data_IF_263347976290
#
_entry.id   IF_263347976290
#
_cell.length_a   1.000
_cell.length_b   1.000
_cell.length_c   1.000
_cell.angle_alpha   90.00
_cell.angle_beta   90.00
_cell.angle_gamma   90.00
#
_symmetry.space_group_name_H-M   'P 1'
#
loop_
_entity.id
_entity.type
_entity.pdbx_description
1 polymer ?
#
# COMPACT_ATOMS: atom_id res chain seq x y z
N UNK A 1 10.07 7.44 4.31
CA UNK A 1 9.81 6.39 3.60
C UNK A 1 8.95 4.86 4.76
N UNK A 2 10.30 4.55 5.12
CA UNK A 2 9.55 3.11 5.59
C UNK A 2 8.84 3.22 7.00
N UNK A 3 8.93 4.34 7.64
CA UNK A 3 7.91 4.96 8.98
C UNK A 3 6.68 5.29 8.38
N UNK A 4 6.41 6.19 7.24
CA UNK A 4 5.28 6.58 6.41
C UNK A 4 4.64 5.12 6.36
N UNK A 5 5.34 4.31 6.19
CA UNK A 5 4.41 2.82 4.89
C UNK A 5 4.14 1.49 6.52
N UNK A 6 5.15 1.94 7.70
CA UNK A 6 4.72 1.31 8.60
C UNK A 6 3.18 1.59 9.55
N UNK A 7 3.46 3.17 9.48
CA UNK A 7 2.03 3.65 10.18
C UNK A 7 0.94 3.53 9.05
N UNK A 8 1.14 3.65 7.99
CA UNK A 8 -0.32 3.37 7.40
C UNK A 8 -0.55 2.22 7.44
N UNK A 9 0.53 1.13 7.53
CA UNK A 9 0.21 -0.31 7.68
C UNK A 9 -0.42 -1.06 8.93
N UNK A 10 -0.24 0.16 10.24
CA UNK A 10 -0.72 -0.11 11.35
C UNK A 10 -2.58 0.48 11.27
N UNK A 11 -2.73 1.79 10.54
CA UNK A 11 -3.87 2.43 10.67
C UNK A 11 -4.82 1.29 9.63
N UNK A 12 -4.22 0.43 8.52
CA UNK A 12 -5.06 -0.21 7.74
C UNK A 12 -5.31 -1.66 8.26
N UNK A 13 -4.44 -1.76 8.91
CA UNK A 13 -4.46 -3.33 9.24
C UNK A 13 -5.72 -3.84 9.70
N UNK A 14 -6.16 -3.33 10.84
CA UNK A 14 -7.86 -3.93 11.41
C UNK A 14 -8.92 -4.27 9.99
N UNK A 15 -8.11 -4.10 8.85
CA UNK A 15 -9.66 -3.54 7.27
C UNK A 15 -8.69 -4.63 6.73
N UNK A 16 -8.17 -5.23 6.85
CA UNK A 16 -7.16 -5.85 5.60
C UNK A 16 -7.75 -7.22 5.96
N UNK A 17 -8.02 -8.00 4.83
CA UNK A 17 -8.14 -9.53 5.15
C UNK A 17 -6.93 -10.34 4.72
N UNK A 18 -5.92 -9.77 4.31
CA UNK A 18 -4.42 -10.22 3.93
C UNK A 18 -3.30 -9.56 4.15
N UNK A 19 -2.92 -8.81 5.67
CA UNK A 19 -2.18 -8.19 5.76
C UNK A 19 -0.72 -8.55 5.53
N UNK A 20 -0.31 -9.71 5.80
CA UNK A 20 1.05 -10.18 5.66
C UNK A 20 1.23 -10.24 4.26
N UNK A 21 0.57 -10.38 3.46
CA UNK A 21 0.51 -10.76 2.03
C UNK A 21 0.75 -9.38 1.83
N UNK A 22 -0.38 -8.13 1.77
CA UNK A 22 -0.02 -6.95 1.40
C UNK A 22 1.18 -5.90 2.00
N UNK A 23 1.69 -6.41 2.79
CA UNK A 23 3.28 -5.74 3.98
C UNK A 23 4.56 -6.52 3.25
N UNK A 24 4.17 -7.59 2.41
CA UNK A 24 5.27 -8.21 1.40
C UNK A 24 4.97 -7.57 0.49
N UNK A 25 4.08 -7.64 -0.34
CA UNK A 25 3.88 -6.71 -1.82
C UNK A 25 4.16 -5.50 -1.39
N UNK A 26 3.61 -4.66 -0.45
CA UNK A 26 4.40 -3.35 -0.64
C UNK A 26 5.98 -2.84 0.00
N UNK A 27 6.62 -3.74 0.79
CA UNK A 27 8.10 -3.94 0.89
C UNK A 27 8.60 -4.31 -0.41
N UNK A 28 8.38 -4.82 -1.37
CA UNK A 28 8.53 -5.77 -2.81
C UNK A 28 8.64 -3.61 -3.49
N UNK A 29 7.05 -3.52 -3.63
CA UNK A 29 7.36 -2.09 -4.74
C UNK A 29 8.57 -0.98 -4.00
N UNK A 30 8.62 -0.64 -2.51
CA UNK A 30 9.52 -0.27 -1.51
C UNK A 30 10.76 0.17 -2.22
N UNK A 31 11.26 -1.61 -2.00
CA UNK A 31 12.81 -1.66 -2.31
C UNK A 31 13.11 -1.33 -4.06
N UNK A 32 11.65 -1.18 -4.74
CA UNK A 32 11.75 -0.53 -6.24
C UNK A 32 11.59 0.90 -6.40
N UNK A 33 11.20 1.35 -5.21
CA UNK A 33 11.08 3.18 -5.31
C UNK A 33 11.70 4.25 -4.16
N UNK A 34 12.20 4.60 -4.32
CA UNK A 34 12.80 5.26 -3.10
C UNK A 34 11.89 6.75 -2.70
N UNK A 35 10.82 7.45 -3.67
CA UNK A 35 9.91 8.28 -3.59
C UNK A 35 8.62 7.34 -2.91
N UNK A 36 7.71 8.73 -1.97
CA UNK A 36 6.16 8.20 -1.64
C UNK A 36 5.44 7.92 -3.05
N UNK A 37 5.29 9.08 -3.97
CA UNK A 37 4.49 9.16 -5.20
C UNK A 37 4.46 8.25 -5.75
N UNK A 38 6.02 7.89 -6.03
CA UNK A 38 5.92 6.49 -6.88
C UNK A 38 5.83 5.34 -6.28
N UNK A 39 5.94 5.18 -5.33
CA UNK A 39 4.97 3.90 -4.34
C UNK A 39 3.50 3.64 -4.79
N UNK A 40 2.41 5.03 -4.54
CA UNK A 40 1.36 5.31 -4.92
C UNK A 40 1.13 4.92 -6.43
N UNK A 41 1.93 5.76 -7.21
CA UNK A 41 1.81 5.29 -9.00
C UNK A 41 1.84 3.30 -8.83
N UNK A 42 3.39 3.03 -8.40
CA UNK A 42 3.34 1.31 -8.35
C UNK A 42 1.81 0.61 -7.99
N UNK A 43 1.52 0.73 -6.94
CA UNK A 43 0.17 0.41 -5.94
C UNK A 43 -0.65 0.69 -6.68
N UNK A 44 -1.22 1.34 -7.75
CA UNK A 44 -1.90 2.06 -8.42
C UNK A 44 -2.18 0.79 -9.58
N UNK A 45 -1.33 0.61 -10.40
CA UNK A 45 -0.95 -0.62 -11.01
C UNK A 45 -0.97 -2.38 -10.44
N UNK A 46 -0.63 -2.22 -9.56
CA UNK A 46 -0.57 -3.13 -8.79
C UNK A 46 -2.12 -3.79 -8.36
N UNK A 47 -3.03 -2.58 -8.42
CA UNK A 47 -4.73 -2.81 -8.48
C UNK A 47 -5.52 -3.27 -9.57
N UNK A 48 -4.74 -2.52 -10.39
CA UNK A 48 -5.13 -3.02 -11.79
C UNK A 48 -4.76 -4.21 -12.04
N UNK A 49 -3.59 -5.01 -11.72
CA UNK A 49 -3.00 -6.30 -12.17
C UNK A 49 -3.40 -7.93 -11.36
N UNK A 50 -3.49 -7.02 -10.47
CA UNK A 50 -4.09 -8.00 -9.38
C UNK A 50 -5.41 -8.86 -9.80
N UNK A 51 -5.66 -10.29 -9.96
CA UNK A 51 -6.67 -11.04 -10.19
C UNK A 51 -7.08 -11.52 -8.85
N UNK A 52 -6.50 -11.27 -7.49
CA UNK A 52 -7.27 -11.93 -6.32
C UNK A 52 -8.32 -10.41 -5.63
N UNK A 53 -9.60 -10.77 -5.76
CA UNK A 53 -10.72 -9.35 -5.47
C UNK A 53 -10.45 -9.11 -3.90
N UNK A 54 -9.84 -9.89 -2.95
CA UNK A 54 -9.86 -9.95 -1.47
C UNK A 54 -8.27 -8.88 -1.70
N UNK A 55 -7.42 -9.28 -2.20
CA UNK A 55 -6.19 -8.93 -2.23
C UNK A 55 -6.15 -7.53 -2.40
N UNK A 56 -6.72 -7.40 -4.04
CA UNK A 56 -7.31 -6.14 -4.60
C UNK A 56 -7.77 -4.93 -3.71
N UNK A 57 -8.54 -5.73 -2.96
CA UNK A 57 -9.54 -4.28 -2.07
C UNK A 57 -8.06 -4.29 -1.19
N UNK A 58 -7.21 -5.07 -0.30
CA UNK A 58 -6.67 -4.96 0.63
C UNK A 58 -5.59 -3.88 -0.12
N UNK A 59 -5.26 -3.82 -1.15
CA UNK A 59 -4.39 -2.61 -1.86
C UNK A 59 -5.05 -1.44 -1.80
N UNK A 60 -6.43 -1.30 -2.22
CA UNK A 60 -7.09 -0.10 -2.26
C UNK A 60 -7.27 0.05 -0.93
N UNK A 61 -7.94 0.09 0.38
CA UNK A 61 -7.23 0.18 1.24
C UNK A 61 -6.13 0.87 1.62
N UNK A 62 -5.22 0.32 1.53
CA UNK A 62 -3.20 0.72 1.48
C UNK A 62 -3.58 2.08 1.19
N UNK A 63 -3.31 2.14 -0.28
CA UNK A 63 -3.56 3.48 -1.49
C UNK A 63 -4.95 4.32 -0.97
N UNK A 64 -5.81 4.04 -0.10
CA UNK A 64 -6.31 5.21 0.31
C UNK A 64 -5.64 6.05 1.15
N UNK A 65 -5.55 5.10 2.53
CA UNK A 65 -4.30 6.12 3.40
C UNK A 65 -3.77 6.34 3.29
N UNK A 66 -2.91 5.54 2.66
CA UNK A 66 -1.34 6.34 1.82
C UNK A 66 -1.37 7.69 1.47
N UNK A 67 -2.18 7.45 0.53
CA UNK A 67 -2.99 8.84 -0.25
C UNK A 67 -3.15 10.11 0.90
N UNK A 68 -4.02 9.75 1.72
CA UNK A 68 -4.80 10.77 2.99
C UNK A 68 -3.31 11.33 3.67
N UNK A 69 -2.45 10.55 4.05
CA UNK A 69 -1.69 11.13 4.78
C UNK A 69 -0.04 11.63 3.78
N UNK A 70 0.03 11.39 2.44
CA UNK A 70 0.87 12.08 1.75
C UNK A 70 -0.12 13.54 1.45
N UNK A 71 -1.54 13.94 1.34
CA UNK A 71 -1.89 15.22 1.37
C UNK A 71 -1.74 15.95 2.85
N UNK A 72 -1.03 15.82 3.46
CA UNK A 72 -1.18 15.92 4.90
C UNK A 72 0.28 16.30 5.00
N UNK A 73 0.96 16.14 4.41
CA UNK A 73 2.37 16.05 4.67
C UNK A 73 2.84 17.46 3.62
#
# INVERSE_FOLDING_TARGET
MRELVDEVLAEATPYLQNPEWLRWKVSVLLGETAQAERLAEALEEAVKAEADPTRRTDLKIFLQYLRRRLAKT
#
